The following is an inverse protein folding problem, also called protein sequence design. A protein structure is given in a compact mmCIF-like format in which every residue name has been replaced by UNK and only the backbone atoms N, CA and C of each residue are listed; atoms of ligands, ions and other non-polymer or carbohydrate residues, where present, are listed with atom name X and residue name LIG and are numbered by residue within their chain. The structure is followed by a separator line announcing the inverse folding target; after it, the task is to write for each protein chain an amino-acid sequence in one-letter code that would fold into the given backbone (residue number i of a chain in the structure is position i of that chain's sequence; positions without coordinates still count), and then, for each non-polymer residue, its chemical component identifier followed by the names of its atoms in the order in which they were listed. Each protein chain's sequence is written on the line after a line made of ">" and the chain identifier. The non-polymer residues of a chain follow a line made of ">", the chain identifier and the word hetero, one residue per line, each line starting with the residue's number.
data_IF_132049470659
#
_entry.id   IF_132049470659
#
_cell.length_a   1.000
_cell.length_b   1.000
_cell.length_c   1.000
_cell.angle_alpha   90.00
_cell.angle_beta   90.00
_cell.angle_gamma   90.00
#
_symmetry.space_group_name_H-M   'P 1'
#
loop_
_entity.id
_entity.type
_entity.pdbx_description
1 polymer ?
#
# COMPACT_ATOMS: atom_id res chain seq x y z
N UNK A 1 13.80 -21.92 19.75
CA UNK A 1 12.33 -21.33 19.84
C UNK A 1 11.20 -22.20 20.36
N UNK A 2 10.75 -22.02 21.30
CA UNK A 2 9.10 -22.68 21.17
C UNK A 2 8.06 -22.12 19.91
N UNK A 3 7.87 -22.52 19.11
CA UNK A 3 6.63 -22.22 17.98
C UNK A 3 5.09 -22.03 18.96
N UNK A 4 4.78 -20.90 19.07
CA UNK A 4 3.58 -20.37 19.89
C UNK A 4 1.99 -21.08 19.26
N UNK A 5 1.48 -21.71 20.16
CA UNK A 5 -0.44 -22.73 19.15
C UNK A 5 -0.85 -21.64 18.71
N UNK A 6 -0.94 -20.68 19.09
CA UNK A 6 -1.60 -19.52 18.70
C UNK A 6 -0.96 -17.87 18.14
N UNK A 7 -1.14 -17.27 17.46
CA UNK A 7 -0.78 -15.49 17.50
C UNK A 7 -1.72 -14.81 17.68
N UNK A 8 -1.36 -13.78 18.36
CA UNK A 8 -2.29 -12.73 19.96
C UNK A 8 -1.79 -11.44 18.81
N UNK A 9 -3.08 -11.07 18.12
CA UNK A 9 -2.61 -9.45 17.80
C UNK A 9 -3.29 -8.12 17.99
N UNK A 10 -2.55 -7.16 18.27
CA UNK A 10 -3.14 -6.00 18.39
C UNK A 10 -3.38 -5.13 17.49
N UNK A 11 -4.21 -4.25 17.40
CA UNK A 11 -4.58 -3.63 15.88
C UNK A 11 -4.74 -1.95 16.45
N UNK A 12 -3.52 -1.43 15.55
CA UNK A 12 -3.83 0.27 15.52
C UNK A 12 -4.67 0.24 14.42
N UNK A 13 -5.55 1.37 14.67
CA UNK A 13 -6.31 1.75 13.75
C UNK A 13 -7.83 0.85 13.54
N UNK A 14 -9.09 1.67 13.23
CA UNK A 14 -10.16 1.53 12.75
C UNK A 14 -11.39 1.73 11.64
N UNK A 15 -10.27 2.09 10.82
CA UNK A 15 -10.55 2.53 9.36
C UNK A 15 -10.47 1.48 8.02
N UNK A 16 -10.86 1.72 7.01
CA UNK A 16 -10.88 0.93 5.70
C UNK A 16 -10.04 0.20 5.88
N UNK A 17 -8.25 0.31 5.75
CA UNK A 17 -7.87 -0.74 6.09
C UNK A 17 -7.60 -1.96 7.12
N UNK A 18 -7.72 -1.48 8.38
CA UNK A 18 -8.33 -2.75 9.72
C UNK A 18 -9.67 -3.24 8.98
N UNK A 19 -10.46 -3.02 7.75
CA UNK A 19 -11.83 -3.93 8.00
C UNK A 19 -10.95 -4.78 7.08
N UNK A 20 -9.90 -4.62 5.93
CA UNK A 20 -9.32 -5.40 5.21
C UNK A 20 -8.50 -6.43 5.38
N UNK A 21 -7.64 -5.79 6.13
CA UNK A 21 -7.21 -6.99 7.08
C UNK A 21 -7.78 -7.87 7.86
N UNK A 22 -8.66 -7.41 8.95
CA UNK A 22 -9.35 -8.34 9.60
C UNK A 22 -10.46 -9.41 8.78
N UNK A 23 -10.98 -8.76 7.52
CA UNK A 23 -11.90 -9.76 6.51
C UNK A 23 -10.67 -10.66 5.77
N UNK A 24 -9.75 -10.44 5.50
CA UNK A 24 -8.63 -11.51 5.12
C UNK A 24 -8.50 -12.25 6.18
N UNK A 25 -8.11 -11.84 7.52
CA UNK A 25 -7.86 -12.78 8.44
C UNK A 25 -9.09 -14.16 8.94
N UNK A 26 -10.40 -13.30 8.52
CA UNK A 26 -11.91 -14.47 8.61
C UNK A 26 -11.44 -15.40 7.57
N UNK A 27 -10.41 -15.56 6.73
CA UNK A 27 -9.82 -16.26 6.16
C UNK A 27 -8.98 -17.42 6.43
N UNK A 28 -7.95 -16.78 7.10
CA UNK A 28 -7.24 -17.42 7.78
C UNK A 28 -7.53 -18.88 8.80
N UNK A 29 -6.94 -20.31 8.40
CA UNK A 29 -7.36 -21.29 8.92
C UNK A 29 -6.37 -22.15 9.39
N UNK A 30 -5.14 -21.94 9.45
CA UNK A 30 -4.18 -22.77 9.32
C UNK A 30 -3.38 -23.43 10.80
N UNK A 31 -4.08 -21.83 11.90
CA UNK A 31 -3.56 -21.64 13.07
C UNK A 31 -4.54 -20.74 13.47
N UNK A 32 -4.94 -20.93 14.93
CA UNK A 32 -5.79 -19.99 15.68
C UNK A 32 -5.12 -18.55 15.92
N UNK A 33 -6.00 -17.59 15.56
CA UNK A 33 -5.54 -15.97 15.90
C UNK A 33 -6.32 -15.51 16.83
N UNK A 34 -5.44 -15.24 17.89
CA UNK A 34 -6.74 -13.97 18.63
C UNK A 34 -6.87 -12.76 18.63
N UNK A 35 -8.06 -12.05 18.51
CA UNK A 35 -7.95 -10.75 18.07
C UNK A 35 -8.19 -10.00 19.88
N UNK A 36 -7.04 -9.56 20.27
CA UNK A 36 -6.68 -9.28 21.39
C UNK A 36 -7.04 -8.16 21.63
N UNK A 37 -6.81 -6.54 21.14
CA UNK A 37 -7.03 -5.17 21.42
C UNK A 37 -6.92 -4.75 20.11
N UNK A 38 -7.59 -3.87 20.36
CA UNK A 38 -7.44 -2.34 19.33
C UNK A 38 -8.04 -1.13 19.49
N UNK A 39 -7.43 -0.40 19.14
CA UNK A 39 -7.47 1.04 19.46
C UNK A 39 -7.45 2.02 18.85
N UNK A 40 -8.40 3.27 18.57
CA UNK A 40 -8.40 3.83 17.41
C UNK A 40 -8.67 5.12 18.45
N UNK A 41 -8.77 6.27 18.01
CA UNK A 41 -8.94 7.72 18.38
C UNK A 41 -10.30 8.08 18.72
N UNK A 42 -11.41 7.68 18.69
CA UNK A 42 -12.62 7.80 19.00
C UNK A 42 -13.44 6.70 19.49
N UNK A 43 -13.90 6.77 20.58
CA UNK A 43 -14.77 5.60 21.23
C UNK A 43 -15.44 4.82 20.46
N UNK A 44 -16.54 5.71 19.53
CA UNK A 44 -17.84 4.69 19.24
C UNK A 44 -16.94 3.56 18.24
N UNK A 45 -15.98 4.58 17.14
CA UNK A 45 -15.28 3.76 15.89
C UNK A 45 -14.20 2.46 16.63
N UNK A 46 -13.64 2.28 17.44
CA UNK A 46 -12.89 1.75 18.60
C UNK A 46 -14.29 0.31 18.73
N UNK A 47 -14.98 0.44 19.89
CA UNK A 47 -16.02 -0.09 19.94
C UNK A 47 -16.98 -1.20 19.17
N UNK A 48 -17.20 -0.47 17.90
CA UNK A 48 -18.27 -0.67 16.67
C UNK A 48 -16.95 -1.69 15.78
N UNK A 49 -15.66 -1.60 16.03
CA UNK A 49 -15.03 -2.14 15.11
C UNK A 49 -14.76 -3.60 16.07
N UNK A 50 -14.38 -3.26 17.19
CA UNK A 50 -14.29 -4.49 18.40
C UNK A 50 -15.44 -5.00 18.49
N UNK A 51 -16.39 -4.98 18.44
CA UNK A 51 -17.68 -6.21 18.18
C UNK A 51 -17.91 -6.60 17.01
N UNK A 52 -17.93 -6.04 16.09
CA UNK A 52 -17.66 -6.42 14.23
C UNK A 52 -16.78 -7.53 14.09
N UNK A 53 -15.44 -7.46 15.11
CA UNK A 53 -14.61 -8.74 14.80
C UNK A 53 -14.25 -9.60 15.53
N UNK A 54 -14.99 -8.86 16.99
CA UNK A 54 -14.88 -9.85 18.05
C UNK A 54 -13.43 -9.86 18.81
N UNK A 55 -12.89 -8.36 19.02
CA UNK A 55 -12.05 -8.39 19.74
C UNK A 55 -12.30 -8.52 21.41
N UNK A 56 -11.07 -8.77 22.10
CA UNK A 56 -11.44 -9.29 23.55
C UNK A 56 -11.93 -7.62 24.00
N UNK A 57 -10.77 -6.56 23.97
CA UNK A 57 -10.75 -5.75 24.61
C UNK A 57 -10.55 -4.23 23.41
N UNK A 58 -10.74 -2.76 23.72
CA UNK A 58 -11.02 -1.79 22.92
C UNK A 58 -9.99 -1.10 23.86
N UNK A 59 -9.28 0.47 23.54
CA UNK A 59 -8.85 1.73 24.01
C UNK A 59 -8.42 2.39 22.97
N UNK A 60 -8.43 3.84 23.90
CA UNK A 60 -7.73 4.99 22.73
C UNK A 60 -5.94 5.21 23.08
N UNK A 61 -5.48 4.15 23.84
CA UNK A 61 -4.09 4.12 24.27
C UNK A 61 -3.16 3.29 23.45
N UNK A 62 -2.50 3.33 22.83
CA UNK A 62 -1.43 2.70 21.69
C UNK A 62 -0.68 1.96 23.09
N UNK A 63 0.14 3.02 24.26
CA UNK A 63 0.86 1.90 24.99
C UNK A 63 0.15 0.52 25.93
N UNK A 64 -1.13 0.66 25.74
CA UNK A 64 -1.82 -0.52 26.28
C UNK A 64 -1.72 -2.08 24.79
N UNK A 65 -1.16 -1.66 24.05
CA UNK A 65 -0.82 -3.04 22.83
C UNK A 65 0.47 -2.56 23.36
N UNK A 66 1.62 -2.28 23.78
CA UNK A 66 2.90 -2.04 23.70
C UNK A 66 3.19 -2.93 24.76
N UNK A 67 2.34 -2.84 26.13
CA UNK A 67 2.77 -2.86 27.56
C UNK A 67 1.71 -4.59 27.55
N UNK A 68 0.83 -4.68 26.58
CA UNK A 68 0.53 -6.29 26.63
C UNK A 68 0.96 -7.04 26.84
N UNK A 69 1.39 -8.31 27.55
CA UNK A 69 2.53 -9.33 26.91
C UNK A 69 1.57 -10.13 26.39
N UNK A 70 0.89 -10.22 26.28
CA UNK A 70 0.06 -11.74 25.49
C UNK A 70 0.11 -11.54 23.81
N UNK A 71 0.19 -9.55 23.43
CA UNK A 71 -0.33 -9.36 22.17
C UNK A 71 1.32 -10.18 21.26
N UNK A 72 1.51 -10.58 20.43
CA UNK A 72 2.70 -10.80 19.67
C UNK A 72 2.90 -9.95 18.84
N UNK A 73 1.89 -9.78 17.77
CA UNK A 73 2.06 -8.96 16.89
C UNK A 73 1.49 -7.65 16.70
N UNK A 74 1.39 -6.35 16.39
CA UNK A 74 0.49 -5.27 16.56
C UNK A 74 0.81 -4.90 14.67
N UNK A 75 -0.44 -4.74 14.33
CA UNK A 75 -0.84 -4.52 13.08
C UNK A 75 -1.95 -2.95 13.37
N UNK A 76 -0.57 -2.27 11.99
CA UNK A 76 -0.63 -0.40 12.21
C UNK A 76 -1.19 -0.22 11.20
N UNK A 77 -2.71 -0.10 10.96
CA UNK A 77 -3.55 0.83 10.61
C UNK A 77 -3.55 2.33 10.75
N UNK A 78 -3.10 2.57 10.75
CA UNK A 78 -3.21 4.32 11.10
C UNK A 78 -2.93 5.35 10.21
N UNK A 79 -3.13 6.10 10.19
CA UNK A 79 -2.73 7.31 9.25
C UNK A 79 -0.72 7.29 8.74
N UNK A 80 -0.24 7.27 7.79
CA UNK A 80 1.21 7.15 7.64
C UNK A 80 1.79 8.22 8.66
N UNK A 81 1.51 9.09 8.98
CA UNK A 81 2.83 9.93 9.39
C UNK A 81 3.03 9.60 11.24
N UNK A 82 1.93 8.95 11.43
CA UNK A 82 2.19 8.19 13.24
C UNK A 82 3.44 7.01 12.74
N UNK A 83 3.28 6.57 11.67
CA UNK A 83 4.21 5.15 11.66
C UNK A 83 5.47 4.85 12.31
N UNK A 84 6.21 5.57 11.67
CA UNK A 84 7.34 5.26 11.98
C UNK A 84 7.28 5.52 13.54
N UNK A 85 7.26 6.25 15.02
CA UNK A 85 7.04 6.59 15.66
C UNK A 85 6.75 4.75 16.32
N UNK A 86 5.04 4.30 15.68
CA UNK A 86 4.59 3.53 16.12
C UNK A 86 5.42 2.25 16.01
N UNK A 87 6.04 2.21 14.89
CA UNK A 87 7.09 0.40 14.54
C UNK A 87 8.39 0.73 15.52
N UNK A 88 8.60 1.70 15.28
CA UNK A 88 9.98 1.87 16.62
C UNK A 88 9.49 1.74 18.38
N UNK A 89 8.48 1.95 18.41
CA UNK A 89 7.89 1.52 19.97
C UNK A 89 7.50 0.53 20.11
N UNK A 90 6.72 -0.52 19.11
CA UNK A 90 6.31 -1.83 18.79
C UNK A 90 7.70 -2.82 18.36
N UNK A 91 8.80 -2.34 17.93
CA UNK A 91 9.72 -3.35 18.16
C UNK A 91 10.42 -3.31 19.36
N UNK A 92 10.49 -1.84 19.82
CA UNK A 92 11.32 -1.99 21.51
C UNK A 92 10.76 -2.55 22.36
N UNK A 93 9.63 -2.67 21.91
CA UNK A 93 8.36 -3.74 23.52
C UNK A 93 8.37 -4.86 23.06
N UNK A 94 9.02 -5.65 21.35
CA UNK A 94 9.22 -7.34 21.28
C UNK A 94 8.27 -7.62 20.68
N UNK A 95 7.20 -6.82 19.91
CA UNK A 95 6.34 -7.07 19.03
C UNK A 95 6.70 -7.52 17.82
N UNK A 96 6.54 -8.45 16.69
CA UNK A 96 5.97 -8.19 15.61
C UNK A 96 5.32 -7.06 15.30
N UNK A 97 5.24 -6.64 13.74
CA UNK A 97 5.00 -5.36 13.16
C UNK A 97 4.55 -5.86 11.83
N UNK A 98 3.00 -5.25 11.58
CA UNK A 98 2.64 -5.27 10.15
C UNK A 98 2.32 -3.70 10.43
N UNK A 99 3.03 -3.13 9.00
CA UNK A 99 2.42 -1.92 8.63
C UNK A 99 2.35 -1.29 7.15
N UNK A 100 0.85 -0.90 7.32
CA UNK A 100 -0.16 -0.41 6.34
C UNK A 100 0.81 0.58 5.36
N UNK A 101 0.85 0.61 3.85
CA UNK A 101 1.19 1.50 3.32
C UNK A 101 0.84 2.91 3.23
N UNK A 102 1.69 3.99 2.54
CA UNK A 102 2.82 4.26 2.54
C UNK A 102 3.51 3.74 4.17
N UNK A 103 4.89 3.02 4.01
CA UNK A 103 5.32 3.20 5.53
C UNK A 103 5.91 4.83 5.71
N UNK A 104 5.90 5.74 5.32
CA UNK A 104 6.46 6.87 5.68
C UNK A 104 6.93 7.82 4.39
N UNK A 105 6.53 8.92 4.69
CA UNK A 105 6.81 10.23 4.04
C UNK A 105 6.93 11.43 4.51
N UNK A 106 7.08 12.82 3.90
CA UNK A 106 7.14 14.13 4.50
C UNK A 106 5.82 14.79 4.96
N UNK A 107 5.97 14.84 6.00
CA UNK A 107 4.40 15.60 6.83
C UNK A 107 4.51 16.80 7.05
N UNK A 108 5.92 17.09 7.06
CA UNK A 108 5.96 19.31 7.48
C UNK A 108 7.13 18.51 8.97
N UNK A 109 7.79 19.72 8.90
CA UNK A 109 8.99 20.09 10.08
C UNK A 109 8.51 21.47 10.53
N UNK A 110 8.52 21.72 11.78
CA UNK A 110 8.51 22.84 12.59
C UNK A 110 9.06 24.45 11.63
N UNK A 111 8.46 25.28 11.10
CA UNK A 111 8.67 26.05 10.55
C UNK A 111 8.45 26.04 8.78
N UNK A 112 8.29 24.86 8.49
CA UNK A 112 7.68 25.12 7.02
C UNK A 112 6.27 25.81 6.99
N UNK A 113 6.67 26.60 5.64
CA UNK A 113 5.29 26.76 5.02
C UNK A 113 4.13 26.04 4.46
N UNK A 114 2.90 26.47 5.46
CA UNK A 114 1.78 25.79 4.44
C UNK A 114 1.47 26.50 3.44
N UNK A 115 0.80 25.54 1.96
CA UNK A 115 0.54 24.31 2.29
C UNK A 115 1.82 23.69 2.23
N UNK A 116 2.43 22.55 2.52
CA UNK A 116 3.99 21.70 2.21
C UNK A 116 4.31 21.50 0.91
N UNK A 117 3.13 21.36 0.38
CA UNK A 117 3.38 20.44 -1.23
C UNK A 117 3.58 21.36 -2.07
N UNK A 118 3.42 22.50 -1.96
CA UNK A 118 3.70 23.77 -2.47
C UNK A 118 4.72 24.50 -2.31
N UNK A 119 5.34 24.87 -0.80
CA UNK A 119 6.42 25.94 -0.49
C UNK A 119 7.49 24.92 0.09
N UNK A 120 7.78 23.47 0.29
CA UNK A 120 8.65 22.69 0.94
C UNK A 120 9.43 22.37 -0.85
N UNK A 121 10.70 22.58 -0.99
CA UNK A 121 11.52 21.63 -1.80
C UNK A 121 11.21 20.00 -2.01
N UNK A 122 10.74 19.91 -3.13
CA UNK A 122 11.20 17.94 -2.89
C UNK A 122 12.36 17.51 -2.63
N UNK A 123 13.12 18.70 -3.21
CA UNK A 123 14.63 17.90 -3.16
C UNK A 123 14.90 17.49 -1.51
N UNK A 124 14.80 18.84 -0.57
CA UNK A 124 14.14 18.74 0.72
C UNK A 124 13.66 17.31 1.38
N UNK A 125 12.67 17.69 0.67
CA UNK A 125 11.87 16.27 1.18
C UNK A 125 11.62 15.47 1.11
N UNK A 126 12.72 14.47 -0.09
CA UNK A 126 13.48 13.49 -0.89
C UNK A 126 14.86 13.07 0.23
N UNK A 127 15.02 13.98 0.98
CA UNK A 127 16.45 13.76 1.76
C UNK A 127 16.27 13.94 2.78
N UNK A 128 15.40 14.46 3.77
CA UNK A 128 14.63 14.19 4.54
C UNK A 128 14.24 12.76 4.81
N UNK A 129 13.55 12.09 3.95
CA UNK A 129 12.71 10.75 4.17
C UNK A 129 13.79 9.62 3.74
N UNK A 130 14.80 9.82 2.96
CA UNK A 130 16.22 9.04 2.80
C UNK A 130 16.68 8.86 4.22
N UNK A 131 17.23 9.81 4.86
CA UNK A 131 17.63 10.13 6.34
C UNK A 131 16.80 9.31 7.27
N UNK A 132 15.77 9.35 7.69
CA UNK A 132 14.63 8.60 8.14
C UNK A 132 14.34 7.27 7.73
N UNK A 133 14.68 6.96 6.38
CA UNK A 133 14.56 5.56 6.00
C UNK A 133 15.56 4.94 6.20
N UNK A 134 17.15 5.14 6.17
CA UNK A 134 18.30 5.03 6.71
C UNK A 134 18.28 4.46 8.18
N UNK A 135 17.35 5.50 8.94
CA UNK A 135 17.27 5.38 10.75
C UNK A 135 16.49 4.40 11.02
N UNK A 136 15.27 4.30 10.64
CA UNK A 136 14.37 3.30 10.46
C UNK A 136 15.13 1.92 10.31
N UNK A 137 15.56 1.80 9.07
CA UNK A 137 16.00 0.48 8.62
C UNK A 137 16.91 -0.28 9.86
N UNK A 138 18.10 0.91 10.68
CA UNK A 138 18.51 0.30 11.87
C UNK A 138 17.98 -0.51 12.85
N UNK A 139 17.03 0.16 13.33
CA UNK A 139 15.75 -0.18 14.32
C UNK A 139 15.84 -1.39 13.59
N UNK A 140 15.13 -1.63 12.20
CA UNK A 140 14.60 -2.97 12.00
C UNK A 140 15.42 -4.07 12.10
N UNK A 141 17.09 -3.68 11.39
CA UNK A 141 17.68 -5.27 11.34
C UNK A 141 18.69 -4.98 12.82
N UNK A 142 17.93 -4.36 14.25
CA UNK A 142 18.55 -4.45 15.47
C UNK A 142 17.19 -5.34 15.89
N UNK A 143 16.46 -5.41 15.56
CA UNK A 143 15.35 -6.45 16.41
C UNK A 143 15.45 -7.89 15.71
N UNK A 144 14.94 -8.36 16.85
CA UNK A 144 14.93 -10.18 16.57
C UNK A 144 13.64 -9.90 16.13
N UNK A 145 12.40 -9.29 15.74
CA UNK A 145 11.18 -9.30 15.41
C UNK A 145 11.22 -9.13 14.16
N UNK A 146 9.96 -9.65 13.81
CA UNK A 146 9.51 -9.36 12.00
C UNK A 146 8.98 -7.88 11.78
N UNK A 147 9.33 -7.88 10.69
CA UNK A 147 8.60 -5.88 10.04
C UNK A 147 7.60 -6.49 8.84
N UNK A 148 6.99 -6.24 8.69
CA UNK A 148 6.35 -6.90 7.60
C UNK A 148 5.34 -5.82 7.11
N UNK A 149 5.46 -5.70 5.88
CA UNK A 149 5.00 -4.15 5.19
C UNK A 149 3.86 -4.85 4.34
N UNK A 150 2.60 -4.19 4.71
CA UNK A 150 1.34 -4.35 4.07
C UNK A 150 0.97 -3.73 2.61
N UNK A 151 1.97 -4.77 1.95
CA UNK A 151 1.58 -4.33 0.30
C UNK A 151 0.94 -5.36 -0.26
N UNK A 152 -0.30 -5.14 -0.55
CA UNK A 152 -1.25 -6.28 -0.94
C UNK A 152 -1.06 -6.64 -2.31
N UNK A 153 -0.39 -5.82 -3.78
CA UNK A 153 -0.47 -6.06 -4.84
C UNK A 153 0.87 -7.58 -4.40
N UNK A 154 1.84 -7.13 -4.21
CA UNK A 154 2.69 -8.40 -4.30
C UNK A 154 2.53 -9.67 -3.63
N UNK A 155 1.39 -9.93 -3.03
CA UNK A 155 0.37 -10.84 -2.73
C UNK A 155 -0.83 -11.29 -3.55
N UNK A 156 -0.76 -10.33 -4.42
CA UNK A 156 -2.22 -10.84 -5.59
C UNK A 156 -1.68 -12.01 -6.36
N UNK A 157 -2.58 -12.88 -6.24
CA UNK A 157 -2.14 -14.48 -6.81
C UNK A 157 -1.48 -14.19 -8.60
N UNK A 158 -1.79 -13.45 -9.17
CA UNK A 158 -1.51 -13.09 -10.64
C UNK A 158 0.41 -12.48 -10.58
N UNK A 159 0.45 -11.51 -9.21
CA UNK A 159 1.79 -11.46 -9.00
C UNK A 159 2.84 -12.51 -8.70
N UNK A 160 2.07 -13.10 -8.05
CA UNK A 160 2.82 -14.61 -7.27
C UNK A 160 3.10 -15.45 -8.22
N UNK A 161 1.93 -15.65 -9.09
CA UNK A 161 2.29 -16.46 -10.41
C UNK A 161 3.46 -16.17 -11.23
N UNK A 162 3.46 -14.82 -11.47
CA UNK A 162 4.79 -14.17 -12.65
C UNK A 162 5.64 -14.53 -11.96
N UNK A 163 5.77 -14.14 -10.58
CA UNK A 163 7.70 -14.15 -9.47
C UNK A 163 7.47 -15.73 -9.24
N UNK A 164 6.78 -16.92 -9.61
CA UNK A 164 6.80 -18.13 -10.02
C UNK A 164 7.40 -18.28 -11.45
N UNK A 165 6.83 -17.95 -12.22
CA UNK A 165 7.30 -18.17 -13.46
C UNK A 165 8.95 -17.25 -13.92
N UNK A 166 8.67 -16.03 -13.42
CA UNK A 166 10.17 -15.55 -13.48
C UNK A 166 11.25 -16.59 -13.07
N UNK A 167 11.09 -16.93 -12.21
CA UNK A 167 12.43 -17.75 -10.99
C UNK A 167 12.64 -19.16 -12.25
N UNK A 168 11.58 -19.72 -12.38
CA UNK A 168 11.46 -21.02 -12.81
C UNK A 168 12.17 -20.90 -14.21
N UNK A 169 11.97 -20.00 -14.97
CA UNK A 169 12.21 -19.70 -16.48
C UNK A 169 13.45 -19.19 -16.52
N UNK A 170 13.63 -18.56 -15.32
CA UNK A 170 15.27 -16.82 -14.90
C UNK A 170 15.21 -16.24 -15.92
N UNK A 171 13.55 -15.81 -16.10
CA UNK A 171 13.48 -15.15 -17.34
C UNK A 171 13.91 -13.39 -17.24
N UNK A 172 14.35 -12.53 -17.89
CA UNK A 172 14.54 -11.25 -17.77
C UNK A 172 13.56 -10.32 -17.99
N UNK A 173 13.45 -9.57 -17.23
CA UNK A 173 12.00 -8.49 -17.52
C UNK A 173 12.94 -7.44 -18.43
N UNK A 174 13.00 -7.17 -19.44
CA UNK A 174 13.18 -6.03 -20.19
C UNK A 174 12.48 -4.37 -20.22
N UNK A 175 11.61 -5.00 -19.83
CA UNK A 175 10.13 -3.78 -19.76
C UNK A 175 9.13 -4.32 -18.74
N UNK A 176 8.49 -3.11 -17.73
CA UNK A 176 7.33 -2.89 -17.16
C UNK A 176 6.88 -2.38 -17.45
N UNK A 177 5.19 -2.52 -17.41
CA UNK A 177 4.23 -1.06 -17.04
C UNK A 177 3.41 -1.64 -15.52
N UNK A 178 3.12 -0.67 -15.09
CA UNK A 178 2.26 -0.69 -13.73
C UNK A 178 1.26 0.35 -13.88
N UNK A 179 -0.22 0.05 -13.68
CA UNK A 179 -1.10 1.18 -13.02
C UNK A 179 -1.90 0.89 -12.45
N UNK A 180 -1.99 1.58 -11.00
CA UNK A 180 -3.38 2.00 -10.40
C UNK A 180 -4.15 3.05 -10.59
N UNK A 181 -5.07 2.88 -11.41
CA UNK A 181 -5.80 4.48 -11.62
C UNK A 181 -7.74 4.35 -10.97
N UNK A 182 -7.71 5.57 -10.92
CA UNK A 182 -9.68 5.47 -10.29
C UNK A 182 -10.37 6.85 -9.88
N UNK A 183 -11.90 7.00 -9.94
CA UNK A 183 -11.64 8.49 -9.61
C UNK A 183 -11.29 9.22 -8.70
N UNK A 184 -10.59 9.15 -8.06
CA UNK A 184 -9.73 9.89 -7.19
C UNK A 184 -10.57 9.21 -5.63
N UNK A 185 -9.84 9.57 -4.53
CA UNK A 185 -10.60 9.59 -3.13
C UNK A 185 -11.41 10.19 -2.70
N UNK A 186 -12.63 9.71 -1.81
CA UNK A 186 -13.74 10.09 -0.95
C UNK A 186 -12.92 10.22 0.45
N UNK A 187 -11.61 10.26 0.94
CA UNK A 187 -11.55 10.47 2.07
C UNK A 187 -10.92 12.37 2.31
N UNK A 188 -11.42 12.78 2.59
CA UNK A 188 -11.60 14.60 3.40
C UNK A 188 -9.85 15.00 2.93
N UNK A 189 -8.70 14.08 3.68
CA UNK A 189 -7.57 14.29 4.03
C UNK A 189 -6.72 14.06 2.76
N UNK A 190 -7.57 13.50 1.74
CA UNK A 190 -6.35 13.02 0.28
C UNK A 190 -6.27 13.95 -0.28
N UNK A 191 -6.78 14.64 -0.28
CA UNK A 191 -5.82 16.29 -0.82
C UNK A 191 -4.84 17.30 -0.29
N UNK A 192 -4.37 16.34 0.98
CA UNK A 192 -3.86 17.39 1.82
C UNK A 192 -1.87 16.65 1.98
N UNK A 193 -1.07 17.25 1.76
CA UNK A 193 0.47 16.68 1.58
C UNK A 193 0.92 16.51 2.96
N UNK A 194 0.75 17.31 4.00
CA UNK A 194 0.93 17.27 5.63
C UNK A 194 0.03 15.58 6.24
N UNK A 195 -1.20 14.99 5.25
CA UNK A 195 -1.96 14.00 6.05
C UNK A 195 -1.40 12.84 5.05
N UNK A 196 -0.85 12.87 3.82
CA UNK A 196 -0.29 11.68 2.79
C UNK A 196 0.78 11.65 2.43
N UNK A 197 1.54 12.69 2.52
CA UNK A 197 2.94 12.55 2.19
C UNK A 197 2.96 12.73 1.05
N UNK A 198 1.81 12.73 0.21
CA UNK A 198 1.97 13.14 -1.90
C UNK A 198 0.47 12.95 -1.90
N UNK A 199 0.48 13.39 -3.12
CA UNK A 199 -1.18 13.08 -3.59
C UNK A 199 -1.09 11.47 -4.41
N UNK A 200 -1.80 10.93 -5.64
CA UNK A 200 -2.09 9.61 -6.23
C UNK A 200 -0.72 8.82 -6.14
N UNK A 201 -0.09 9.62 -6.80
CA UNK A 201 1.24 8.62 -6.81
C UNK A 201 1.61 8.11 -5.80
N UNK A 202 1.74 8.32 -4.68
CA UNK A 202 1.85 7.59 -3.30
C UNK A 202 0.95 7.23 -2.39
N UNK A 203 -0.28 7.13 -3.14
CA UNK A 203 -1.73 6.82 -2.65
C UNK A 203 -1.69 5.64 -2.99
N UNK A 204 -1.78 5.66 -4.22
CA UNK A 204 -2.23 4.24 -5.61
C UNK A 204 -1.17 3.67 -6.20
N UNK A 205 -0.28 4.95 -7.16
CA UNK A 205 0.99 4.43 -7.65
C UNK A 205 1.80 3.56 -6.73
N UNK A 206 1.85 3.86 -5.68
CA UNK A 206 2.86 2.87 -4.34
C UNK A 206 2.81 1.01 -5.08
N UNK A 207 1.18 0.77 -4.95
CA UNK A 207 1.04 -0.60 -5.39
C UNK A 207 1.91 -1.41 -6.78
N UNK A 208 1.73 -0.48 -8.06
CA UNK A 208 2.05 -1.16 -9.29
C UNK A 208 4.20 -0.80 -9.22
N UNK A 209 4.38 0.09 -8.16
CA UNK A 209 5.62 0.15 -7.72
C UNK A 209 6.03 -0.36 -7.36
N UNK A 210 5.68 -1.19 -6.16
CA UNK A 210 5.99 -2.17 -5.08
C UNK A 210 5.96 -3.16 -6.19
N UNK A 211 5.19 -3.74 -6.58
CA UNK A 211 4.86 -4.67 -7.13
C UNK A 211 6.23 -5.15 -8.62
N UNK A 212 6.15 -3.90 -9.52
CA UNK A 212 7.19 -4.43 -10.33
C UNK A 212 8.64 -4.63 -9.03
N UNK A 213 8.95 -3.81 -8.41
CA UNK A 213 10.75 -3.27 -7.66
C UNK A 213 10.44 -4.77 -7.08
N UNK A 214 9.61 -5.41 -6.60
CA UNK A 214 9.79 -6.81 -6.00
C UNK A 214 9.69 -8.14 -6.79
N UNK A 215 9.09 -7.86 -8.23
CA UNK A 215 9.26 -8.63 -9.20
C UNK A 215 10.59 -8.50 -10.05
N UNK A 216 11.48 -7.21 -9.69
CA UNK A 216 12.83 -7.44 -10.50
C UNK A 216 13.93 -7.86 -9.38
N UNK A 217 13.24 -8.19 -7.87
CA UNK A 217 14.21 -8.55 -7.03
C UNK A 217 14.14 -9.91 -6.82
N UNK A 218 12.95 -10.64 -7.60
CA UNK A 218 12.82 -12.38 -7.70
C UNK A 218 13.43 -12.21 -8.99
N UNK A 219 13.50 -11.52 -9.82
CA UNK A 219 14.43 -11.69 -11.10
C UNK A 219 15.97 -11.99 -11.01
N UNK A 220 16.39 -10.83 -10.04
CA UNK A 220 17.67 -10.79 -9.69
C UNK A 220 18.52 -11.78 -8.47
N UNK A 221 17.37 -12.80 -7.82
CA UNK A 221 17.86 -13.88 -7.50
C UNK A 221 17.66 -14.93 -8.08
N UNK A 222 16.63 -15.25 -8.86
CA UNK A 222 17.09 -16.08 -9.51
C UNK A 222 18.34 -16.11 -10.67
N UNK A 223 19.16 -15.14 -11.08
CA UNK A 223 20.01 -14.89 -12.09
C UNK A 223 21.10 -14.68 -11.17
N UNK A 224 21.35 -14.71 -10.19
CA UNK A 224 22.32 -14.44 -8.91
C UNK A 224 22.85 -13.43 -9.18
N UNK A 225 21.99 -12.08 -9.68
CA UNK A 225 22.85 -10.70 -9.44
C UNK A 225 21.99 -9.60 -8.87
N UNK A 226 22.81 -8.45 -8.69
CA UNK A 226 22.19 -6.86 -8.23
C UNK A 226 21.72 -6.37 -9.64
N UNK A 227 19.79 -6.11 -9.21
CA UNK A 227 19.05 -5.40 -9.94
C UNK A 227 18.58 -4.27 -9.14
N UNK A 228 19.21 -2.89 -9.27
CA UNK A 228 18.51 -1.65 -8.40
C UNK A 228 18.04 -0.69 -9.63
N UNK A 229 16.99 0.19 -8.95
CA UNK A 229 16.96 1.14 -10.02
C UNK A 229 18.15 2.52 -9.76
N UNK A 230 18.22 2.72 -11.33
CA UNK A 230 19.19 3.52 -11.25
C UNK A 230 19.01 5.23 -11.24
N UNK A 231 17.84 5.13 -11.89
CA UNK A 231 17.70 6.35 -12.27
C UNK A 231 16.01 6.52 -12.29
N UNK A 232 15.52 7.98 -11.82
CA UNK A 232 13.97 8.08 -12.08
C UNK A 232 13.63 9.40 -12.44
N UNK A 233 12.63 9.62 -13.92
CA UNK A 233 12.32 10.45 -14.36
C UNK A 233 10.75 10.17 -14.05
N UNK A 234 10.10 11.78 -13.86
CA UNK A 234 8.44 11.55 -13.65
C UNK A 234 8.20 13.18 -13.98
N UNK A 235 7.08 12.75 -14.39
CA UNK A 235 5.53 13.91 -14.86
C UNK A 235 4.38 13.93 -13.49
N UNK A 236 4.19 14.78 -12.57
CA UNK A 236 3.54 14.86 -11.90
C UNK A 236 2.20 16.25 -12.00
N UNK A 237 1.50 16.11 -11.95
CA UNK A 237 0.27 16.98 -12.17
C UNK A 237 -0.49 17.22 -10.80
N UNK A 238 -1.32 18.40 -11.03
CA UNK A 238 -2.70 19.05 -10.64
C UNK A 238 -3.34 19.43 -11.25
N UNK A 239 -4.29 18.62 -12.00
CA UNK A 239 -4.91 18.91 -13.53
C UNK A 239 -6.83 19.53 -12.46
N UNK A 240 -7.02 18.56 -11.71
CA UNK A 240 -8.30 18.32 -11.75
C UNK A 240 -8.85 19.54 -11.54
N UNK A 241 -8.44 20.75 -10.23
CA UNK A 241 -8.95 22.29 -10.18
C UNK A 241 -8.89 23.09 -10.85
N UNK A 242 -8.19 22.66 -12.14
CA UNK A 242 -8.92 23.41 -13.62
C UNK A 242 -9.67 23.53 -14.14
N UNK A 243 -10.62 22.35 -13.28
CA UNK A 243 -11.95 21.74 -14.18
C UNK A 243 -12.80 22.85 -13.31
N UNK A 244 -13.95 23.47 -14.34
CA UNK A 244 -15.50 23.85 -13.72
C UNK A 244 -15.78 22.78 -12.93
N UNK A 245 -17.10 23.46 -11.94
CA UNK A 245 -17.70 22.05 -11.48
C UNK A 245 -18.41 21.42 -11.46
N UNK A 246 -18.98 22.05 -12.83
CA UNK A 246 -19.54 20.78 -14.36
C UNK A 246 -18.81 19.54 -14.36
N UNK A 247 -17.58 20.13 -15.19
CA UNK A 247 -16.97 19.42 -15.67
C UNK A 247 -16.49 18.28 -14.34
N UNK A 248 -15.97 18.78 -13.07
CA UNK A 248 -15.57 18.08 -12.07
C UNK A 248 -16.90 17.47 -11.48
N UNK A 249 -18.04 16.99 -11.43
CA UNK A 249 -19.04 16.53 -11.17
C UNK A 249 -19.02 14.95 -10.38
N UNK A 250 -18.22 14.64 -11.48
CA UNK A 250 -17.90 12.93 -11.43
C UNK A 250 -16.81 12.13 -10.69
N UNK A 251 -16.11 13.35 -10.69
CA UNK A 251 -14.49 12.85 -10.37
C UNK A 251 -14.96 13.51 -8.71
N UNK A 252 -14.26 12.39 -7.63
CA UNK A 252 -13.92 12.50 -6.11
C UNK A 252 -12.52 13.33 -6.17
N UNK A 253 -11.62 13.25 -6.79
CA UNK A 253 -10.36 13.74 -6.34
C UNK A 253 -10.82 15.57 -6.03
N UNK A 254 -10.17 15.80 -5.14
CA UNK A 254 -10.40 17.15 -4.56
C UNK A 254 -8.67 17.74 -3.97
N UNK A 255 -7.45 17.47 -4.92
CA UNK A 255 -6.36 17.52 -4.09
C UNK A 255 -6.24 18.84 -4.03
N UNK A 256 -5.41 19.32 -2.87
CA UNK A 256 -5.52 21.06 -2.29
C UNK A 256 -3.96 21.49 -2.93
N UNK A 257 -2.94 20.27 -2.44
CA UNK A 257 -1.15 20.37 -2.77
C UNK A 257 -0.42 19.61 -3.12
N UNK A 258 -1.05 18.70 -3.45
CA UNK A 258 -0.89 17.11 -4.11
C UNK A 258 -1.15 16.84 -5.79
N UNK A 259 -0.33 15.95 -6.11
CA UNK A 259 -1.22 15.60 -7.50
C UNK A 259 -1.94 14.27 -7.74
N UNK A 260 -2.82 14.85 -9.01
CA UNK A 260 -3.84 13.93 -9.10
C UNK A 260 -3.90 13.09 -10.05
N UNK A 261 -2.43 13.33 -11.06
CA UNK A 261 -2.14 12.82 -11.83
C UNK A 261 -0.33 12.50 -11.59
N UNK A 262 0.19 11.29 -12.05
CA UNK A 262 2.04 11.03 -11.98
C UNK A 262 1.86 10.01 -13.12
N UNK A 263 3.14 10.10 -13.93
CA UNK A 263 3.71 9.25 -14.29
C UNK A 263 5.17 9.24 -14.23
N UNK A 264 5.54 7.91 -13.97
CA UNK A 264 7.03 7.64 -13.56
C UNK A 264 7.68 6.65 -14.43
N UNK A 265 9.42 6.93 -15.09
CA UNK A 265 10.00 5.99 -15.69
C UNK A 265 10.68 5.83 -14.71
N UNK A 266 11.26 4.72 -14.61
CA UNK A 266 12.56 3.94 -13.87
C UNK A 266 13.33 3.21 -14.87
N UNK A 267 14.99 3.52 -14.83
CA UNK A 267 16.03 2.44 -15.64
C UNK A 267 16.74 1.97 -14.08
N UNK A 268 16.53 0.43 -14.75
CA UNK A 268 17.57 -0.35 -13.60
C UNK A 268 19.00 -0.11 -14.27
N UNK A 269 19.92 -1.24 -13.28
CA UNK A 269 20.94 -1.16 -13.29
C UNK A 269 21.58 -2.16 -14.63
N UNK A 270 20.56 -2.79 -14.59
CA UNK A 270 20.72 -3.85 -15.71
C UNK A 270 20.45 -3.42 -17.00
N UNK A 271 19.66 -2.38 -17.63
CA UNK A 271 19.46 -1.29 -18.80
C UNK A 271 17.63 -1.62 -18.74
N UNK A 272 17.21 -2.72 -18.22
CA UNK A 272 15.77 -2.46 -18.06
C UNK A 272 14.94 -1.33 -17.81
N UNK A 273 13.94 -1.52 -18.24
CA UNK A 273 12.73 -0.08 -17.83
C UNK A 273 11.22 -0.56 -17.11
N UNK A 274 10.86 0.77 -16.93
CA UNK A 274 9.68 0.47 -15.73
C UNK A 274 8.94 2.10 -16.37
N UNK A 275 7.55 1.89 -16.59
CA UNK A 275 6.79 2.92 -16.31
C UNK A 275 5.29 2.29 -15.19
N UNK A 276 5.05 3.23 -14.57
CA UNK A 276 4.22 3.66 -13.55
C UNK A 276 3.55 4.55 -13.39
N UNK A 277 1.73 4.27 -13.60
CA UNK A 277 1.17 5.43 -13.72
C UNK A 277 0.00 5.44 -12.17
N UNK A 278 -0.72 6.01 -12.13
CA UNK A 278 -1.18 6.50 -11.16
C UNK A 278 -2.23 8.29 -11.62
N UNK A 279 -3.69 8.03 -11.31
CA UNK A 279 -4.37 8.78 -11.82
C UNK A 279 -5.50 8.92 -11.20
N UNK A 280 -6.31 10.04 -10.38
CA UNK A 280 -7.66 9.87 -9.94
C UNK A 280 -8.29 10.81 -10.96
N UNK A 281 -8.46 9.94 -11.66
CA UNK A 281 -9.44 10.95 -13.20
C UNK A 281 -10.21 10.18 -13.88
N UNK A 282 -9.84 8.60 -13.19
CA UNK A 282 -10.34 7.28 -13.96
C UNK A 282 -12.00 6.94 -13.49
N UNK A 283 -12.65 7.19 -15.11
CA UNK A 283 -14.38 7.07 -14.57
C UNK A 283 -14.09 5.73 -14.98
N UNK A 284 -15.60 5.41 -14.55
CA UNK A 284 -15.68 3.18 -14.69
C UNK A 284 -15.47 2.77 -13.75
N UNK A 285 -14.60 2.66 -12.70
CA UNK A 285 -14.27 2.18 -11.62
C UNK A 285 -12.86 2.23 -11.09
N UNK A 286 -12.09 0.85 -11.28
CA UNK A 286 -10.52 1.04 -11.31
C UNK A 286 -9.49 0.33 -12.03
N UNK A 287 -8.27 0.60 -12.25
CA UNK A 287 -7.39 -0.28 -13.50
C UNK A 287 -6.30 -0.27 -13.13
N UNK A 288 -6.50 -1.21 -12.17
CA UNK A 288 -4.99 -1.81 -11.66
C UNK A 288 -4.64 -3.19 -12.15
N UNK A 289 -3.40 -3.11 -12.71
CA UNK A 289 -2.43 -3.86 -13.48
C UNK A 289 -0.93 -3.70 -13.55
N UNK A 290 -0.08 -5.21 -13.60
CA UNK A 290 1.05 -4.84 -14.12
C UNK A 290 1.58 -6.52 -15.75
N UNK A 291 2.22 -5.60 -16.07
CA UNK A 291 2.64 -5.88 -17.60
C UNK A 291 3.95 -6.49 -17.59
N UNK A 292 4.40 -7.36 -17.86
CA UNK A 292 5.60 -7.69 -17.88
C UNK A 292 5.95 -8.33 -19.16
N UNK A 293 7.23 -7.61 -19.90
CA UNK A 293 7.60 -7.69 -21.52
C UNK A 293 9.26 -8.42 -21.00
N UNK A 294 9.41 -9.96 -21.13
CA UNK A 294 10.51 -10.48 -21.06
C UNK A 294 11.79 -10.77 -21.78
N UNK A 295 12.33 -11.49 -22.05
CA UNK A 295 13.27 -11.63 -22.88
C UNK A 295 12.58 -13.03 -24.12
N UNK A 296 11.82 -13.88 -22.87
CA UNK A 296 11.13 -15.12 -23.32
C UNK A 296 9.72 -15.54 -23.19
N UNK A 297 9.38 -14.26 -22.66
CA UNK A 297 7.42 -14.50 -22.26
C UNK A 297 7.15 -12.84 -22.04
N UNK A 298 5.88 -12.98 -21.97
CA UNK A 298 5.17 -11.93 -21.80
C UNK A 298 4.12 -11.79 -20.97
N UNK A 299 4.00 -11.21 -19.69
CA UNK A 299 3.39 -11.85 -18.58
C UNK A 299 1.94 -10.49 -18.39
N UNK A 300 0.59 -10.51 -17.88
CA UNK A 300 -0.48 -9.49 -17.82
C UNK A 300 -0.96 -9.56 -16.59
N UNK A 301 -0.80 -9.23 -15.51
CA UNK A 301 -1.21 -9.47 -14.40
C UNK A 301 -2.31 -8.52 -14.01
N UNK A 302 -3.61 -9.08 -14.58
CA UNK A 302 -4.86 -7.88 -13.87
C UNK A 302 -5.26 -8.10 -12.67
N UNK A 303 -5.18 -7.02 -11.93
CA UNK A 303 -5.64 -7.08 -10.63
C UNK A 303 -6.75 -6.05 -10.57
N UNK A 304 -7.83 -5.85 -10.84
CA UNK A 304 -9.40 -5.11 -11.17
C UNK A 304 -10.21 -6.55 -11.30
N UNK A 305 -11.10 -6.61 -10.90
CA UNK A 305 -12.26 -7.90 -10.95
C UNK A 305 -11.88 -8.99 -12.16
N UNK A 306 -12.10 -10.05 -11.60
CA UNK A 306 -12.48 -10.74 -12.46
C UNK A 306 -14.24 -10.57 -13.32
N UNK A 307 -14.15 -10.86 -14.65
CA UNK A 307 -15.06 -10.70 -15.38
C UNK A 307 -16.42 -12.32 -15.06
N UNK A 308 -16.53 -12.14 -13.48
CA UNK A 308 -17.23 -13.76 -12.88
C UNK A 308 -18.60 -13.45 -12.89
N UNK A 309 -19.08 -12.20 -12.98
CA UNK A 309 -20.61 -11.69 -12.63
C UNK A 309 -21.05 -10.57 -13.45
N UNK A 310 -22.15 -10.27 -14.37
CA UNK A 310 -22.75 -9.46 -14.72
C UNK A 310 -24.08 -9.07 -14.50
N UNK A 311 -24.64 -8.04 -13.62
CA UNK A 311 -25.82 -7.65 -13.05
C UNK A 311 -26.44 -6.77 -13.81
N UNK A 312 -27.69 -6.55 -14.14
CA UNK A 312 -28.50 -5.07 -14.51
C UNK A 312 -29.28 -4.95 -13.74
N UNK A 313 -29.15 -3.60 -13.14
CA UNK A 313 -30.30 -2.86 -12.09
C UNK A 313 -31.50 -1.98 -12.91
N UNK A 314 -32.42 -1.86 -12.55
CA UNK A 314 -33.62 -0.81 -13.34
C UNK A 314 -33.09 0.57 -11.72
N UNK A 315 -33.11 0.30 -10.46
CA UNK A 315 -32.93 0.61 -9.82
C UNK A 315 -31.97 0.74 -8.45
N UNK A 316 -31.85 1.53 -7.33
CA UNK A 316 -31.16 0.65 -6.59
C UNK A 316 -32.09 0.59 -4.92
N UNK A 317 -33.27 0.39 -5.51
CA UNK A 317 -33.94 -0.28 -4.25
C UNK A 317 -33.59 -1.75 -3.29
N UNK A 318 -33.66 -1.86 -2.39
CA UNK A 318 -33.52 -3.20 -1.66
C UNK A 318 -31.61 -3.34 -1.82
N UNK A 319 -30.58 -2.48 -2.27
CA UNK A 319 -29.37 -2.79 -2.63
C UNK A 319 -28.68 -2.11 -1.12
N UNK A 320 -28.63 -1.60 -0.59
CA UNK A 320 -27.86 -0.41 0.42
C UNK A 320 -26.65 -1.30 1.32
N UNK A 321 -27.25 -2.56 1.53
CA UNK A 321 -26.48 -3.61 2.05
C UNK A 321 -25.52 -4.65 1.22
N UNK A 322 -26.04 -4.39 0.23
CA UNK A 322 -25.04 -4.99 -0.87
C UNK A 322 -24.28 -4.46 -1.66
N UNK A 323 -22.69 -4.91 -1.41
CA UNK A 323 -21.53 -4.08 -2.09
C UNK A 323 -21.49 -4.60 -3.19
N UNK A 324 -21.55 -3.91 -4.52
CA UNK A 324 -21.60 -4.00 -5.72
C UNK A 324 -19.71 -3.33 -5.88
N UNK A 325 -19.64 -2.31 -5.61
CA UNK A 325 -18.45 -1.93 -6.13
C UNK A 325 -18.59 -0.46 -5.22
N UNK A 326 -17.38 -0.74 -4.92
CA UNK A 326 -16.83 1.08 -3.66
C UNK A 326 -16.30 1.91 -4.76
N UNK A 327 -16.09 1.57 -6.35
CA UNK A 327 -15.75 2.53 -7.35
C UNK A 327 -16.68 3.19 -8.26
N UNK A 328 -18.12 2.41 -8.12
CA UNK A 328 -18.86 3.02 -9.16
C UNK A 328 -20.13 3.85 -8.53
N UNK A 329 -20.69 4.99 -9.09
CA UNK A 329 -20.63 6.10 -8.43
C UNK A 329 -22.71 5.96 -8.38
N UNK A 330 -23.11 4.64 -8.89
CA UNK A 330 -24.92 4.21 -8.81
C UNK A 330 -24.41 2.56 -9.31
N UNK A 331 -25.05 1.50 -8.73
CA UNK A 331 -25.70 0.62 -9.02
C UNK A 331 -26.56 0.30 -10.16
N UNK A 332 -27.38 1.39 -10.43
CA UNK A 332 -28.04 1.00 -11.86
C UNK A 332 -27.37 1.11 -12.81
N UNK A 333 -28.13 0.14 -13.73
CA UNK A 333 -27.56 -0.17 -15.22
C UNK A 333 -27.03 -1.68 -15.03
N UNK A 334 -25.92 -1.59 -16.19
CA UNK A 334 -25.08 -3.14 -15.89
C UNK A 334 -23.83 -2.79 -15.37
N UNK A 335 -23.49 -3.52 -14.28
CA UNK A 335 -22.62 -3.41 -13.40
C UNK A 335 -21.82 -5.15 -13.28
N UNK A 336 -20.48 -4.83 -12.80
CA UNK A 336 -19.78 -6.34 -12.59
C UNK A 336 -19.12 -6.02 -11.48
N UNK A 337 -20.04 -6.87 -10.48
CA UNK A 337 -19.52 -6.99 -9.04
C UNK A 337 -18.22 -7.17 -8.55
N UNK A 338 -17.81 -6.89 -7.78
CA UNK A 338 -16.59 -6.95 -7.08
C UNK A 338 -16.43 -8.32 -5.83
N UNK A 339 -16.19 -9.63 -6.98
CA UNK A 339 -16.29 -10.63 -6.17
C UNK A 339 -14.62 -11.04 -5.98
N UNK A 340 -14.45 -11.62 -4.82
CA UNK A 340 -13.28 -11.98 -3.97
C UNK A 340 -12.30 -10.93 -4.18
N UNK A 341 -12.57 -9.69 -4.01
CA UNK A 341 -11.51 -8.61 -3.48
C UNK A 341 -10.14 -8.70 -3.43
N UNK A 342 -10.82 -9.18 -2.00
CA UNK A 342 -9.93 -9.31 -0.89
C UNK A 342 -8.76 -10.52 -1.46
N UNK A 343 -9.18 -11.75 -2.29
CA UNK A 343 -8.31 -12.76 -2.95
C UNK A 343 -7.82 -12.22 -3.65
N UNK A 344 -8.06 -11.77 -5.03
CA UNK A 344 -7.60 -11.58 -5.99
C UNK A 344 -6.38 -10.07 -5.97
N UNK A 345 -7.08 -9.43 -4.97
CA UNK A 345 -5.84 -8.07 -4.65
C UNK A 345 -4.60 -8.31 -3.83
N UNK A 346 -5.01 -9.31 -3.52
CA UNK A 346 -3.71 -10.16 -2.32
C UNK A 346 -3.79 -10.19 -0.59
N UNK A 347 -5.00 -9.30 -0.44
CA UNK A 347 -5.13 -9.56 1.34
C UNK A 347 -5.02 -10.26 2.11
N UNK A 348 -5.73 -11.41 1.54
CA UNK A 348 -5.80 -12.95 2.21
C UNK A 348 -4.24 -13.72 2.28
N UNK A 349 -3.45 -13.87 0.94
CA UNK A 349 -2.56 -14.43 1.01
C UNK A 349 -1.74 -13.48 1.94
N UNK A 350 -1.38 -12.26 1.54
CA UNK A 350 -0.84 -10.78 2.79
C UNK A 350 -0.67 -11.30 4.18
N UNK A 351 -1.96 -11.72 4.57
CA UNK A 351 -2.03 -11.54 6.06
C UNK A 351 -2.17 -13.15 6.59
N UNK A 352 -1.98 -13.92 5.44
CA UNK A 352 -1.50 -15.75 6.06
C UNK A 352 -0.36 -15.34 5.75
N UNK A 353 0.62 -15.01 5.10
CA UNK A 353 2.07 -14.73 5.35
C UNK A 353 2.57 -13.62 6.23
N UNK A 354 2.33 -12.71 6.91
CA UNK A 354 2.01 -12.33 7.67
C UNK A 354 1.99 -13.16 9.30
N UNK A 355 1.33 -13.93 9.31
CA UNK A 355 0.68 -14.47 10.26
C UNK A 355 1.83 -15.78 10.52
N UNK A 356 2.30 -16.38 9.06
CA UNK A 356 3.69 -17.32 9.82
C UNK A 356 4.60 -17.01 9.48
N UNK A 357 5.02 -15.39 9.49
CA UNK A 357 6.00 -14.85 9.54
C UNK A 357 6.36 -14.88 10.83
N UNK A 358 4.89 -14.21 11.63
CA UNK A 358 5.27 -14.27 12.83
C UNK A 358 5.16 -15.19 14.08
N UNK A 359 4.42 -16.39 13.60
CA UNK A 359 4.51 -17.80 14.02
C UNK A 359 5.99 -18.30 13.92
N UNK A 360 6.31 -18.38 13.02
CA UNK A 360 7.56 -19.17 12.64
C UNK A 360 8.94 -18.48 12.65
N UNK A 361 8.84 -16.75 13.12
CA UNK A 361 9.86 -15.77 12.81
C UNK A 361 10.95 -16.10 11.61
N UNK A 362 9.91 -16.08 10.79
CA UNK A 362 10.46 -16.02 9.13
C UNK A 362 10.21 -14.57 8.66
N UNK A 363 11.38 -14.02 7.25
CA UNK A 363 11.34 -13.15 6.89
C UNK A 363 9.76 -12.77 5.82
N UNK A 364 9.31 -11.91 5.81
CA UNK A 364 8.15 -11.57 4.89
C UNK A 364 8.32 -11.69 3.49
N UNK A 365 7.42 -12.12 2.75
CA UNK A 365 7.55 -11.72 1.17
C UNK A 365 7.73 -10.12 0.94
N UNK A 366 7.05 -9.33 1.54
CA UNK A 366 7.20 -7.43 1.98
C UNK A 366 7.33 -7.35 2.79
N UNK A 367 8.79 -7.28 2.96
CA UNK A 367 9.74 -6.46 4.11
C UNK A 367 10.02 -5.30 4.09
N UNK A 368 10.76 -4.53 4.94
CA UNK A 368 11.43 -3.31 5.19
C UNK A 368 12.05 -2.82 3.76
N UNK A 369 12.89 -3.72 3.45
CA UNK A 369 13.42 -3.04 2.10
C UNK A 369 12.90 -3.08 0.65
N UNK A 370 11.74 -3.43 0.69
CA UNK A 370 10.74 -3.12 -0.26
C UNK A 370 9.75 -1.40 0.06
N UNK A 371 9.54 -1.90 1.10
CA UNK A 371 9.02 -0.90 1.71
C UNK A 371 9.75 0.63 1.70
N UNK A 372 10.73 0.44 1.69
CA UNK A 372 12.08 1.78 1.56
C UNK A 372 12.47 1.95 0.32
N UNK A 373 12.62 1.52 -0.80
CA UNK A 373 12.66 1.87 -1.83
C UNK A 373 11.59 1.98 -2.48
N UNK A 374 10.45 1.27 -2.02
CA UNK A 374 8.92 2.26 -2.72
C UNK A 374 9.11 3.54 -2.25
N UNK A 375 9.26 3.98 -1.00
CA UNK A 375 8.89 5.42 -0.47
C UNK A 375 10.28 6.06 -0.85
N UNK A 376 11.68 5.85 -1.64
CA UNK A 376 12.74 6.26 -1.63
C UNK A 376 12.36 6.58 -3.17
N UNK A 377 11.89 5.64 -4.14
CA UNK A 377 11.78 5.89 -5.34
C UNK A 377 10.53 6.97 -6.23
N UNK A 378 9.15 6.94 -5.22
CA UNK A 378 8.25 7.85 -5.32
C UNK A 378 8.88 9.57 -4.57
N UNK A 379 9.79 9.91 -3.77
CA UNK A 379 10.33 10.79 -3.45
C UNK A 379 11.31 11.35 -4.18
N UNK A 380 12.37 10.48 -4.88
CA UNK A 380 12.71 10.22 -6.28
C UNK A 380 12.07 11.31 -7.51
N UNK A 381 10.94 10.57 -7.50
CA UNK A 381 9.60 11.03 -8.76
C UNK A 381 9.36 12.45 -8.53
N UNK A 382 9.05 12.55 -7.28
CA UNK A 382 8.75 14.03 -6.76
C UNK A 382 9.62 15.18 -7.18
N UNK A 383 10.86 14.69 -6.59
CA UNK A 383 12.04 15.28 -7.22
C UNK A 383 12.07 15.91 -8.52
N UNK A 384 12.51 14.73 -9.39
CA UNK A 384 12.12 15.04 -10.63
C UNK A 384 11.54 15.23 -11.48
N UNK A 385 10.21 15.50 -10.87
CA UNK A 385 9.33 16.75 -11.55
C UNK A 385 9.43 18.17 -10.88
N UNK A 386 9.83 18.12 -9.88
CA UNK A 386 9.79 19.09 -9.77
C UNK A 386 11.03 19.79 -10.25
N UNK A 387 11.84 19.12 -11.06
CA UNK A 387 13.44 19.66 -11.31
C UNK A 387 13.33 19.46 -12.66
N UNK A 388 12.27 18.75 -13.25
CA UNK A 388 11.88 18.76 -14.88
C UNK A 388 13.18 17.85 -15.33
N UNK A 389 13.89 16.65 -14.52
CA UNK A 389 14.90 15.70 -14.83
C UNK A 389 15.61 14.77 -14.44
N UNK A 390 15.83 13.88 -15.21
CA UNK A 390 16.49 12.48 -14.56
C UNK A 390 16.86 12.84 -12.97
N UNK A 391 16.67 12.37 -12.07
CA UNK A 391 17.16 12.05 -11.00
C UNK A 391 17.76 10.80 -11.13
N UNK A 392 19.27 10.67 -10.56
CA UNK A 392 20.25 9.30 -10.66
C UNK A 392 20.05 8.84 -8.99
N UNK A 393 20.29 7.55 -8.77
CA UNK A 393 19.90 7.27 -7.49
C UNK A 393 21.20 6.28 -7.20
#
# INVERSE_FOLDING_TARGET
>A
MRIPDQICIGMAGAGRATELHMNALKRFSEFPVRYKRIIARRTEQVSQMKDRYGFEQASLDFEDLLRDPEIDVIDICTPPYVHEEMIEAALAAGKHVICEKPLTGYFGLPGDREPIGEHVSKVDMYRHVVARMERLQRIVEQSDRQFMYAENFIYAPAILKAAEIIRAKKSRILFAKGEESLKGSSSPVAGEWNRTGGGTFIRTGSHPLSAILWLKQQEAQALGKSIRVKSVLADMTRLTPSLSEYEHRHIAARPHDVEDIGTVILVFSDGSRAVVMANDTLLGGSKNYVQLYCNDTAINCRLTMADMMETYFLDEEGLDEVEISEMLPSKTGWNKPFLLDDVMRGYTDEMKDFMECARYNRHPKSDFHVASETVRIIYAAYQSAELGRVVEL
#
